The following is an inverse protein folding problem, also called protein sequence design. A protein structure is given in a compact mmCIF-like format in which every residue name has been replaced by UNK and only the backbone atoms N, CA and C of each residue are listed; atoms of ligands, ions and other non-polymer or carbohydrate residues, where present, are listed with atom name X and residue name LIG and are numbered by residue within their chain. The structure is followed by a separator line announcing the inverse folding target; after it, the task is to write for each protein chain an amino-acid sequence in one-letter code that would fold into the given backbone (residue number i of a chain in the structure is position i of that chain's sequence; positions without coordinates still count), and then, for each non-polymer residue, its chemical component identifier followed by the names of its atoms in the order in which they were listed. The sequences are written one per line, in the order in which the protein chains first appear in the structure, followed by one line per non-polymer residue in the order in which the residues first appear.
data_IF_648311803827
#
_entry.id   IF_648311803827
#
_cell.length_a   1.000
_cell.length_b   1.000
_cell.length_c   1.000
_cell.angle_alpha   90.00
_cell.angle_beta   90.00
_cell.angle_gamma   90.00
#
_symmetry.space_group_name_H-M   'P 1'
#
loop_
_entity.id
_entity.type
_entity.pdbx_description
1 polymer ?
#
# COMPACT_ATOMS: atom_id res chain seq x y z
N UNK A 1 4.73 -16.65 18.21
CA UNK A 1 5.12 -15.25 19.32
C UNK A 1 5.33 -16.46 20.50
N UNK A 2 4.52 -17.48 21.09
CA UNK A 2 5.26 -17.94 22.33
C UNK A 2 6.20 -18.94 22.19
N UNK A 3 5.94 -19.30 21.35
CA UNK A 3 6.90 -20.95 20.82
C UNK A 3 8.47 -20.17 20.61
N UNK A 4 8.00 -18.76 19.66
CA UNK A 4 9.40 -18.14 19.00
C UNK A 4 9.76 -17.93 20.72
N UNK A 5 9.74 -17.14 21.39
CA UNK A 5 10.08 -16.41 22.24
C UNK A 5 10.77 -17.77 23.40
N UNK A 6 10.33 -18.84 23.58
CA UNK A 6 10.69 -20.49 23.96
C UNK A 6 12.49 -20.87 22.91
N UNK A 7 12.24 -20.58 22.02
CA UNK A 7 13.26 -20.49 21.03
C UNK A 7 14.40 -19.94 20.92
N UNK A 8 14.44 -18.17 21.42
CA UNK A 8 15.22 -17.34 21.64
C UNK A 8 15.73 -17.93 22.77
N UNK A 9 14.95 -18.22 23.96
CA UNK A 9 15.54 -18.35 25.03
C UNK A 9 16.27 -19.61 25.39
N UNK A 10 15.98 -20.62 24.79
CA UNK A 10 16.42 -21.71 24.66
C UNK A 10 17.59 -22.01 24.17
N UNK A 11 18.12 -20.85 22.47
CA UNK A 11 19.33 -20.18 22.35
C UNK A 11 20.33 -19.56 23.40
N UNK A 12 19.86 -18.88 23.70
CA UNK A 12 20.30 -18.25 24.94
C UNK A 12 20.83 -18.74 25.57
N UNK A 13 20.17 -19.80 26.67
CA UNK A 13 20.62 -20.55 27.72
C UNK A 13 22.11 -21.73 26.70
N UNK A 14 21.70 -21.48 25.42
CA UNK A 14 22.77 -22.56 25.27
C UNK A 14 24.10 -21.35 25.44
N UNK A 15 23.80 -20.49 24.53
CA UNK A 15 25.34 -19.46 24.36
C UNK A 15 25.61 -18.51 25.61
N UNK A 16 25.37 -19.31 27.30
CA UNK A 16 25.99 -19.04 28.19
C UNK A 16 26.89 -20.16 28.80
N UNK A 17 26.90 -21.34 28.07
CA UNK A 17 28.07 -21.90 28.21
C UNK A 17 29.11 -21.48 27.19
N UNK A 18 29.12 -21.17 26.04
CA UNK A 18 29.98 -20.82 25.13
C UNK A 18 30.15 -19.22 25.00
N UNK A 19 31.09 -18.78 25.93
CA UNK A 19 31.26 -17.31 26.02
C UNK A 19 31.76 -16.54 24.64
N UNK A 20 32.18 -16.88 23.50
CA UNK A 20 32.60 -16.48 22.04
C UNK A 20 31.04 -16.77 21.11
N UNK A 21 30.15 -17.08 21.84
CA UNK A 21 28.78 -16.63 21.58
C UNK A 21 27.83 -15.76 21.82
N UNK A 22 28.15 -15.03 23.44
CA UNK A 22 27.37 -13.99 23.44
C UNK A 22 27.44 -12.67 22.49
N UNK A 23 28.30 -11.98 21.91
CA UNK A 23 27.77 -11.35 20.66
C UNK A 23 26.99 -11.55 19.72
N UNK A 24 26.79 -13.15 19.22
CA UNK A 24 26.15 -13.66 17.81
C UNK A 24 24.73 -13.47 18.32
N UNK A 25 24.25 -13.80 20.11
CA UNK A 25 22.83 -13.92 20.56
C UNK A 25 22.59 -12.20 20.30
N UNK A 26 23.24 -11.55 21.32
CA UNK A 26 23.42 -10.03 21.30
C UNK A 26 22.48 -9.48 19.76
N UNK A 27 23.65 -9.57 18.70
CA UNK A 27 23.05 -9.26 17.22
C UNK A 27 21.48 -9.61 16.84
N UNK A 28 21.64 -11.43 17.01
CA UNK A 28 20.23 -11.82 17.23
C UNK A 28 19.07 -10.84 17.45
N UNK A 29 19.27 -10.62 18.68
CA UNK A 29 17.99 -9.77 19.44
C UNK A 29 17.34 -8.29 18.69
N UNK A 30 19.03 -7.74 18.70
CA UNK A 30 18.70 -6.38 18.08
C UNK A 30 18.43 -6.80 16.35
N UNK A 31 18.39 -7.57 15.86
CA UNK A 31 18.19 -7.87 14.45
C UNK A 31 16.64 -8.13 14.90
N UNK A 32 16.03 -9.02 15.94
CA UNK A 32 14.71 -9.23 15.78
C UNK A 32 13.97 -8.24 15.87
N UNK A 33 14.36 -6.88 16.76
CA UNK A 33 14.01 -5.95 16.87
C UNK A 33 13.99 -5.24 16.19
N UNK A 34 14.61 -5.31 15.27
CA UNK A 34 14.72 -4.26 13.75
C UNK A 34 13.80 -4.85 12.79
N UNK A 35 13.52 -6.36 12.76
CA UNK A 35 12.74 -6.76 11.88
C UNK A 35 11.52 -6.35 12.36
N UNK A 36 11.12 -6.49 13.71
CA UNK A 36 9.40 -6.00 14.23
C UNK A 36 9.20 -4.32 14.35
N UNK A 37 10.16 -3.50 14.36
CA UNK A 37 10.33 -2.14 13.25
C UNK A 37 9.94 -1.75 12.11
N UNK A 38 10.70 -2.33 11.21
CA UNK A 38 10.16 -2.89 9.83
C UNK A 38 9.24 -3.30 8.98
N UNK A 39 8.85 -4.56 9.84
CA UNK A 39 7.46 -5.40 9.90
C UNK A 39 6.33 -4.70 9.98
N UNK A 40 6.37 -3.52 10.98
CA UNK A 40 5.36 -2.72 11.66
C UNK A 40 5.32 -1.06 10.67
N UNK A 41 6.34 -1.08 9.75
CA UNK A 41 6.63 0.34 9.09
C UNK A 41 5.74 -0.30 7.57
N UNK A 42 6.01 -1.19 7.44
CA UNK A 42 5.59 -2.37 5.77
C UNK A 42 4.18 -2.12 6.32
N UNK A 43 3.84 -2.91 7.20
CA UNK A 43 2.02 -2.94 6.97
C UNK A 43 1.46 -1.82 7.26
N UNK A 44 2.05 -0.88 7.91
CA UNK A 44 1.75 0.63 7.76
C UNK A 44 1.56 1.36 6.53
N UNK A 45 2.56 1.35 5.71
CA UNK A 45 2.48 1.49 4.43
C UNK A 45 1.20 0.93 3.32
N UNK A 46 1.23 -0.03 3.87
CA UNK A 46 0.34 -1.29 3.45
C UNK A 46 -0.96 -0.53 3.34
N UNK A 47 -1.22 -0.73 4.58
CA UNK A 47 -2.47 0.00 5.11
C UNK A 47 -2.81 1.01 4.31
N UNK A 48 -2.05 1.61 4.55
CA UNK A 48 -2.22 3.45 3.79
C UNK A 48 -2.68 3.80 2.49
N UNK A 49 -1.62 2.65 1.53
CA UNK A 49 -1.99 2.32 0.01
C UNK A 49 -2.83 1.70 -0.29
N UNK A 50 -3.67 0.70 0.94
CA UNK A 50 -5.27 0.05 0.26
C UNK A 50 -6.42 1.35 0.60
N UNK A 51 -6.06 2.20 2.09
CA UNK A 51 -6.46 3.04 2.08
C UNK A 51 -7.52 4.21 0.94
N UNK A 52 -5.90 4.73 0.81
CA UNK A 52 -5.37 5.19 -0.86
C UNK A 52 -6.54 4.30 -2.11
N UNK A 53 -6.63 3.27 -2.14
CA UNK A 53 -6.59 2.43 -3.14
C UNK A 53 -8.15 2.22 -3.45
N UNK A 54 -8.60 2.49 -1.88
CA UNK A 54 -10.37 2.32 -1.45
C UNK A 54 -10.83 3.51 -1.88
N UNK A 55 -10.20 4.71 -1.78
CA UNK A 55 -10.85 6.11 -2.09
C UNK A 55 -10.85 6.18 -3.37
N UNK A 56 -9.53 6.19 -4.15
CA UNK A 56 -9.80 6.47 -5.52
C UNK A 56 -10.69 5.21 -6.27
N UNK A 57 -10.59 3.82 -6.06
CA UNK A 57 -11.74 2.76 -6.14
C UNK A 57 -13.38 3.56 -6.08
N UNK A 58 -13.72 4.28 -4.83
CA UNK A 58 -14.89 5.01 -4.60
C UNK A 58 -14.90 6.21 -5.06
N UNK A 59 -14.14 7.18 -5.57
CA UNK A 59 -14.13 8.17 -6.67
C UNK A 59 -14.72 7.86 -7.82
N UNK A 60 -13.90 6.46 -8.95
CA UNK A 60 -14.11 6.20 -9.79
C UNK A 60 -15.72 5.33 -9.58
N UNK A 61 -16.12 4.66 -8.39
CA UNK A 61 -17.59 4.11 -8.49
C UNK A 61 -18.82 5.27 -8.90
N UNK A 62 -18.36 6.86 -8.35
CA UNK A 62 -19.32 7.65 -7.88
C UNK A 62 -19.46 8.70 -9.44
N UNK A 63 -17.77 8.48 -9.78
CA UNK A 63 -17.85 8.94 -11.36
C UNK A 63 -18.98 8.19 -12.40
N UNK A 64 -18.85 6.60 -12.59
CA UNK A 64 -19.40 6.17 -13.32
C UNK A 64 -20.88 6.05 -13.05
N UNK A 65 -21.51 6.60 -11.69
CA UNK A 65 -22.44 7.11 -11.55
C UNK A 65 -22.97 7.99 -11.87
N UNK A 66 -22.35 8.76 -11.86
CA UNK A 66 -22.57 10.46 -12.59
C UNK A 66 -22.49 10.47 -14.14
N UNK A 67 -21.40 9.26 -14.63
CA UNK A 67 -21.97 8.97 -16.07
C UNK A 67 -23.04 8.65 -16.60
N UNK A 68 -23.52 7.40 -15.76
CA UNK A 68 -25.32 6.93 -15.74
C UNK A 68 -25.81 7.86 -16.03
N UNK A 69 -26.00 8.64 -14.89
CA UNK A 69 -27.15 9.85 -14.91
C UNK A 69 -27.23 10.85 -16.04
N UNK A 70 -25.58 11.26 -16.44
CA UNK A 70 -25.44 11.97 -17.43
C UNK A 70 -25.87 11.35 -18.94
N UNK A 71 -25.74 10.19 -18.91
CA UNK A 71 -26.66 9.23 -20.34
C UNK A 71 -27.95 9.16 -20.03
N UNK A 72 -28.34 8.84 -19.00
CA UNK A 72 -29.88 8.29 -18.80
C UNK A 72 -30.77 10.35 -19.53
N UNK A 73 -30.07 11.39 -19.20
CA UNK A 73 -30.76 12.11 -19.43
C UNK A 73 -29.96 13.09 -21.35
N UNK A 74 -29.09 12.46 -21.76
CA UNK A 74 -28.81 12.33 -23.02
C UNK A 74 -29.66 11.40 -23.60
N UNK A 75 -30.06 10.28 -23.22
CA UNK A 75 -31.18 9.40 -23.82
C UNK A 75 -32.40 9.56 -24.03
N UNK A 76 -32.66 10.44 -22.97
CA UNK A 76 -34.34 11.38 -22.64
C UNK A 76 -33.97 12.86 -23.79
N UNK A 77 -33.31 13.35 -23.87
CA UNK A 77 -33.47 14.59 -24.77
C UNK A 77 -32.90 13.65 -26.50
N UNK A 78 -32.59 12.21 -26.63
CA UNK A 78 -32.85 11.59 -28.12
C UNK A 78 -34.16 11.23 -28.10
N UNK A 79 -34.51 10.99 -27.05
CA UNK A 79 -35.82 10.01 -27.18
C UNK A 79 -37.14 11.53 -27.10
N UNK A 80 -36.90 12.64 -26.76
CA UNK A 80 -37.68 13.80 -26.79
C UNK A 80 -37.40 14.62 -28.62
N UNK A 81 -36.17 14.12 -28.75
CA UNK A 81 -35.63 14.90 -30.36
C UNK A 81 -37.05 13.88 -31.38
N UNK A 82 -37.14 12.30 -31.37
CA UNK A 82 -37.49 11.74 -32.27
C UNK A 82 -38.69 11.96 -32.05
N UNK A 83 -39.78 12.13 -30.59
CA UNK A 83 -40.89 12.19 -30.23
C UNK A 83 -41.75 13.38 -30.64
N UNK A 84 -42.71 13.06 -31.08
CA UNK A 84 -44.10 14.42 -31.36
C UNK A 84 -44.80 14.77 -30.76
N UNK A 85 -44.35 16.01 -29.84
CA UNK A 85 -45.15 16.17 -28.58
C UNK A 85 -46.30 17.30 -28.88
N UNK A 86 -47.43 16.97 -28.00
CA UNK A 86 -48.75 17.56 -28.06
C UNK A 86 -48.30 18.69 -28.10
N UNK A 87 -47.64 19.19 -26.75
CA UNK A 87 -47.55 20.26 -26.33
C UNK A 87 -46.07 20.57 -26.87
N UNK A 88 -45.66 21.55 -27.82
CA UNK A 88 -44.54 21.93 -28.66
C UNK A 88 -43.53 22.90 -27.10
N UNK A 89 -44.24 24.02 -26.55
CA UNK A 89 -43.77 24.86 -25.60
C UNK A 89 -43.07 23.95 -24.23
N UNK A 90 -43.86 22.58 -23.77
CA UNK A 90 -43.42 22.04 -23.09
C UNK A 90 -42.21 21.14 -22.83
N UNK A 91 -42.18 20.70 -24.33
CA UNK A 91 -41.41 19.73 -24.91
C UNK A 91 -39.68 20.61 -24.78
N UNK A 92 -39.73 21.86 -25.60
CA UNK A 92 -38.70 22.75 -25.31
C UNK A 92 -37.96 23.25 -23.69
N UNK A 93 -39.14 23.33 -23.10
CA UNK A 93 -38.52 23.95 -21.28
C UNK A 93 -38.01 22.02 -20.59
N UNK A 94 -38.62 21.37 -21.25
CA UNK A 94 -37.79 20.01 -20.96
C UNK A 94 -36.62 19.79 -21.47
N UNK A 95 -36.33 20.04 -23.05
CA UNK A 95 -34.76 19.86 -23.56
C UNK A 95 -34.04 21.28 -22.82
N UNK A 96 -34.57 22.33 -22.63
CA UNK A 96 -33.30 23.17 -22.04
C UNK A 96 -33.05 22.37 -20.85
N UNK A 97 -33.90 21.87 -19.72
CA UNK A 97 -33.86 21.47 -18.30
C UNK A 97 -33.11 20.45 -18.43
N UNK A 98 -33.21 19.20 -19.25
CA UNK A 98 -31.75 18.24 -19.73
C UNK A 98 -30.81 18.35 -19.74
N UNK A 99 -30.75 19.42 -20.41
CA UNK A 99 -29.23 20.14 -21.38
C UNK A 99 -28.40 20.65 -20.80
N UNK A 100 -29.27 21.37 -20.05
CA UNK A 100 -28.80 22.19 -18.32
C UNK A 100 -27.90 21.19 -17.50
N UNK A 101 -28.41 19.94 -17.19
CA UNK A 101 -28.63 18.90 -16.67
C UNK A 101 -27.21 17.93 -17.06
N UNK A 102 -27.17 18.05 -18.45
CA UNK A 102 -25.86 17.53 -19.23
C UNK A 102 -24.91 17.67 -19.00
N UNK A 103 -24.57 19.13 -18.92
CA UNK A 103 -23.61 20.05 -18.84
C UNK A 103 -23.17 20.01 -17.24
N UNK A 104 -23.88 20.26 -16.48
CA UNK A 104 -23.58 20.38 -15.30
C UNK A 104 -22.64 19.00 -14.33
N UNK A 105 -23.50 17.50 -15.19
CA UNK A 105 -22.75 16.31 -14.77
C UNK A 105 -21.42 16.47 -15.61
N UNK A 106 -21.52 16.86 -16.90
CA UNK A 106 -20.15 16.85 -17.27
C UNK A 106 -18.64 17.66 -16.74
N UNK A 107 -19.53 19.06 -16.11
CA UNK A 107 -18.42 19.21 -15.85
C UNK A 107 -18.16 19.03 -13.85
N UNK A 108 -19.12 18.76 -13.55
CA UNK A 108 -18.61 17.56 -11.77
C UNK A 108 -18.08 16.47 -12.46
N UNK A 109 -18.35 15.66 -13.39
CA UNK A 109 -17.73 14.34 -13.69
C UNK A 109 -15.85 14.86 -13.80
N UNK A 110 -15.48 16.02 -14.65
CA UNK A 110 -14.33 16.69 -14.14
C UNK A 110 -12.97 16.60 -13.37
N UNK A 111 -14.07 17.12 -12.46
CA UNK A 111 -13.63 17.69 -10.70
C UNK A 111 -13.38 16.09 -10.12
N UNK A 112 -14.59 15.15 -9.97
CA UNK A 112 -14.28 13.92 -10.17
C UNK A 112 -13.50 13.52 -10.48
N UNK A 113 -12.83 13.02 -11.56
CA UNK A 113 -11.99 12.24 -12.53
C UNK A 113 -10.34 12.91 -12.02
N UNK A 114 -10.34 13.91 -11.68
CA UNK A 114 -9.45 15.01 -11.26
C UNK A 114 -8.77 14.43 -9.94
N UNK A 115 -9.98 14.36 -9.06
CA UNK A 115 -9.99 14.01 -7.70
C UNK A 115 -9.35 12.15 -7.61
N UNK A 116 -10.11 11.31 -8.69
CA UNK A 116 -9.70 9.71 -8.80
C UNK A 116 -7.67 10.20 -9.03
N UNK A 117 -7.73 10.56 -9.69
CA UNK A 117 -6.72 10.27 -10.43
C UNK A 117 -5.30 11.00 -9.30
N UNK A 118 -5.39 12.07 -8.60
CA UNK A 118 -4.81 12.37 -7.53
C UNK A 118 -4.73 11.21 -6.67
N UNK A 119 -5.57 10.32 -6.22
CA UNK A 119 -6.02 9.19 -5.41
C UNK A 119 -4.35 8.31 -6.18
N UNK A 120 -4.26 8.10 -6.94
CA UNK A 120 -3.68 7.16 -7.85
C UNK A 120 -2.33 7.54 -8.09
N UNK A 121 -2.29 8.81 -8.34
CA UNK A 121 -1.01 8.84 -7.46
C UNK A 121 -0.17 8.90 -6.48
N UNK A 122 -1.16 8.96 -5.52
CA UNK A 122 -0.64 8.82 -4.25
C UNK A 122 -0.45 7.29 -3.75
N UNK A 123 -1.54 6.45 -4.35
CA UNK A 123 -1.42 4.95 -4.23
C UNK A 123 -0.05 4.18 -4.63
N UNK A 124 0.19 4.99 -5.87
CA UNK A 124 1.66 4.94 -6.64
C UNK A 124 2.85 5.13 -5.92
N UNK A 125 2.82 6.30 -5.02
CA UNK A 125 3.43 7.13 -4.16
C UNK A 125 3.85 5.91 -3.01
N UNK A 126 2.89 5.53 -2.08
CA UNK A 126 2.96 4.49 -1.01
C UNK A 126 3.23 3.51 -1.47
N UNK A 127 2.68 2.99 -2.64
CA UNK A 127 2.93 1.51 -2.86
C UNK A 127 4.70 1.37 -3.02
N UNK A 128 4.98 2.23 -4.02
CA UNK A 128 6.22 2.95 -3.86
C UNK A 128 7.26 2.29 -2.34
N UNK A 129 7.15 3.07 -1.88
CA UNK A 129 7.63 2.79 0.15
C UNK A 129 7.24 1.57 0.44
N UNK A 130 5.69 0.85 0.08
CA UNK A 130 5.67 -0.54 1.16
C UNK A 130 7.14 -1.25 -0.07
N UNK A 131 6.70 -1.42 -1.03
CA UNK A 131 7.70 -2.36 -1.52
C UNK A 131 8.72 -2.10 -1.27
N UNK A 132 9.80 -0.82 -0.71
CA UNK A 132 10.66 -0.87 -0.53
C UNK A 132 10.91 -1.56 1.59
N UNK A 133 9.87 -1.63 1.92
CA UNK A 133 10.04 -2.00 3.39
C UNK A 133 9.79 -3.34 3.53
N UNK A 134 8.81 -3.77 2.59
CA UNK A 134 8.84 -5.13 2.49
C UNK A 134 10.20 -5.85 2.15
N UNK A 135 11.30 -5.27 1.24
CA UNK A 135 12.41 -5.64 0.54
C UNK A 135 13.33 -5.97 1.85
N UNK A 136 13.41 -4.46 2.63
CA UNK A 136 14.24 -4.43 3.50
C UNK A 136 13.79 -5.50 4.48
N UNK A 137 12.34 -5.98 5.29
CA UNK A 137 11.90 -7.00 6.28
C UNK A 137 12.41 -8.11 5.63
N UNK A 138 12.40 -8.98 4.51
CA UNK A 138 12.87 -9.68 4.13
C UNK A 138 14.42 -10.08 4.21
N UNK A 139 15.07 -8.92 3.84
CA UNK A 139 16.34 -8.67 3.80
C UNK A 139 17.14 -9.29 5.01
N UNK A 140 16.51 -8.48 6.19
CA UNK A 140 16.38 -8.11 7.59
C UNK A 140 16.23 -9.97 8.51
N UNK A 141 14.95 -10.27 7.64
CA UNK A 141 14.82 -11.68 8.49
C UNK A 141 15.72 -13.16 7.75
N UNK A 142 16.47 -12.74 6.80
CA UNK A 142 17.10 -13.78 5.97
C UNK A 142 18.19 -13.52 6.71
N UNK A 143 18.92 -12.30 6.70
CA UNK A 143 20.23 -11.63 7.83
C UNK A 143 20.01 -12.52 9.32
N UNK A 144 18.79 -12.61 9.73
CA UNK A 144 18.67 -13.18 11.27
C UNK A 144 18.67 -14.86 10.95
N UNK A 145 17.89 -15.47 10.52
CA UNK A 145 18.43 -16.93 10.09
C UNK A 145 20.04 -16.89 10.11
N UNK A 146 20.12 -15.99 8.71
CA UNK A 146 21.56 -17.15 8.40
C UNK A 146 22.63 -16.71 10.11
N UNK A 147 22.31 -15.66 10.62
CA UNK A 147 23.35 -15.09 11.77
C UNK A 147 22.35 -16.44 12.98
N UNK A 148 21.27 -16.76 13.41
CA UNK A 148 21.01 -18.15 13.66
C UNK A 148 21.68 -19.54 13.43
N UNK A 149 21.87 -19.78 12.15
CA UNK A 149 22.61 -20.79 11.83
C UNK A 149 24.46 -20.54 12.23
N UNK A 150 25.04 -19.90 12.33
CA UNK A 150 26.33 -19.57 13.36
C UNK A 150 26.19 -19.83 14.59
N UNK A 151 24.80 -20.46 15.80
CA UNK A 151 25.03 -20.84 16.63
C UNK A 151 25.25 -22.22 16.51
N UNK A 152 24.70 -23.14 15.62
CA UNK A 152 24.58 -24.54 15.56
C UNK A 152 26.02 -24.67 14.32
N UNK A 153 26.58 -23.87 13.48
CA UNK A 153 27.86 -24.13 12.84
C UNK A 153 28.62 -23.43 13.61
N UNK A 154 28.74 -22.91 14.62
CA UNK A 154 30.07 -22.07 15.10
C UNK A 154 30.87 -21.14 14.14
N UNK A 155 30.46 -21.77 12.73
CA UNK A 155 31.02 -20.39 12.14
C UNK A 155 30.88 -19.47 12.23
N UNK A 156 32.42 -18.27 11.71
CA UNK A 156 32.00 -17.12 11.64
C UNK A 156 31.53 -16.65 10.43
N UNK A 157 31.81 -17.18 9.95
CA UNK A 157 31.46 -16.65 8.14
C UNK A 157 30.05 -16.44 8.21
N UNK A 158 29.13 -17.36 8.42
CA UNK A 158 27.67 -17.12 8.52
C UNK A 158 27.17 -15.60 9.23
N UNK A 159 27.94 -15.88 10.52
CA UNK A 159 27.49 -14.11 11.03
C UNK A 159 27.86 -12.87 10.14
N UNK A 160 28.97 -12.92 9.64
CA UNK A 160 29.35 -12.26 8.76
C UNK A 160 28.14 -11.92 7.46
N UNK A 161 27.81 -12.64 7.22
CA UNK A 161 27.08 -12.62 5.90
C UNK A 161 25.46 -12.53 6.45
N UNK A 162 25.31 -12.63 7.12
CA UNK A 162 23.76 -12.43 8.50
C UNK A 162 24.07 -10.96 8.24
N UNK A 163 25.13 -10.01 8.90
CA UNK A 163 25.11 -8.69 9.25
C UNK A 163 24.99 -8.13 7.84
N UNK A 164 25.94 -8.40 6.89
CA UNK A 164 25.96 -8.19 5.80
C UNK A 164 24.56 -7.83 4.98
N UNK A 165 23.61 -9.00 5.13
CA UNK A 165 22.46 -8.89 4.31
C UNK A 165 21.44 -7.59 5.60
N UNK A 166 21.44 -7.93 6.71
CA UNK A 166 20.89 -7.01 7.71
C UNK A 166 20.80 -5.27 7.31
N UNK A 167 22.37 -5.21 6.88
CA UNK A 167 22.67 -3.89 7.11
C UNK A 167 22.11 -3.45 5.69
N UNK A 168 22.21 -4.72 4.59
CA UNK A 168 21.88 -3.85 3.47
C UNK A 168 19.95 -3.57 3.64
N UNK A 169 19.14 -4.79 4.37
CA UNK A 169 17.74 -4.81 4.40
C UNK A 169 17.75 -3.14 5.22
N UNK A 170 18.26 -3.11 6.06
CA UNK A 170 18.32 -1.39 6.63
C UNK A 170 18.62 0.25 5.42
N UNK A 171 19.71 -0.33 4.78
CA UNK A 171 19.88 0.48 3.96
C UNK A 171 18.54 0.81 2.81
N UNK A 172 18.09 -0.55 2.40
CA UNK A 172 16.60 -0.70 1.57
C UNK A 172 15.71 0.17 2.17
N UNK A 173 15.25 0.10 3.81
CA UNK A 173 14.08 0.40 4.34
C UNK A 173 14.22 2.02 4.27
N UNK A 174 15.64 2.50 4.75
CA UNK A 174 15.94 3.64 5.17
C UNK A 174 16.05 4.89 3.60
N UNK A 175 15.86 3.77 2.44
CA UNK A 175 15.78 4.18 1.42
C UNK A 175 13.81 4.33 0.78
N UNK A 176 13.37 3.60 1.69
CA UNK A 176 11.95 3.69 1.64
C UNK A 176 11.26 4.84 2.46
N UNK A 177 12.41 5.17 3.49
CA UNK A 177 11.81 6.02 4.61
C UNK A 177 12.02 7.62 3.60
N UNK A 178 12.69 7.75 2.88
CA UNK A 178 13.04 9.01 1.63
C UNK A 178 11.95 9.39 0.57
N UNK A 179 11.35 8.50 0.27
CA UNK A 179 10.32 8.39 -1.14
C UNK A 179 9.35 9.16 -0.37
N UNK A 180 9.33 10.53 -1.04
CA UNK A 180 7.78 11.63 -0.84
C UNK A 180 7.24 11.40 -2.23
#
# INVERSE_FOLDING_TARGET
MNEELQELKERAEEAREDRSLAPVTLTMAILAVLVAIVTLLDHRAHTEELLLQSKSTDQWAFYQAKNIRRHSYEMFLDLLSISSPKDPAAAEKMKEKYSAQVERYKDEQKEIEAEARKFEAEVSTEGRKAAHFGLGEVLLEVGLVVTSITLLTRRKAFWIFGLGLATAGLLVTALGLLIH
#
